data_IF_920010459318
#
_entry.id   IF_920010459318
#
_cell.length_a   1.000
_cell.length_b   1.000
_cell.length_c   1.000
_cell.angle_alpha   90.00
_cell.angle_beta   90.00
_cell.angle_gamma   90.00
#
_symmetry.space_group_name_H-M   'P 1'
#
loop_
_entity.id
_entity.type
_entity.pdbx_description
1 polymer ?
#
# COMPACT_ATOMS: atom_id res chain seq x y z
N UNK A 1 -16.22 -8.21 10.72
CA UNK A 1 -15.27 -8.09 11.95
C UNK A 1 -14.86 -6.23 12.59
N UNK A 2 -15.29 -5.71 13.23
CA UNK A 2 -15.12 -4.08 13.54
C UNK A 2 -13.71 -4.00 13.26
N UNK A 3 -13.84 -2.88 13.02
CA UNK A 3 -12.20 -2.71 12.47
C UNK A 3 -11.64 -1.77 13.41
N UNK A 4 -12.78 -1.60 14.80
CA UNK A 4 -12.25 -0.69 16.15
C UNK A 4 -11.35 -1.58 17.37
N UNK A 5 -10.09 -1.14 17.32
CA UNK A 5 -8.77 -1.67 17.87
C UNK A 5 -8.17 -2.87 17.14
N UNK A 6 -8.27 -2.48 15.70
CA UNK A 6 -7.50 -3.63 15.08
C UNK A 6 -6.25 -3.36 14.84
N UNK A 7 -4.74 -3.79 14.83
CA UNK A 7 -3.71 -3.16 14.58
C UNK A 7 -3.43 -3.05 12.75
N UNK A 8 -3.03 -2.01 12.67
CA UNK A 8 -2.62 -1.78 10.96
C UNK A 8 -1.56 -1.57 10.97
N UNK A 9 -0.47 -2.00 10.04
CA UNK A 9 1.28 -1.56 9.79
C UNK A 9 0.53 -1.02 8.54
N UNK A 10 0.59 0.21 8.37
CA UNK A 10 1.20 0.80 6.54
C UNK A 10 2.35 1.01 6.70
N UNK A 11 3.04 1.05 5.10
CA UNK A 11 4.05 1.67 4.91
C UNK A 11 4.29 2.51 4.28
N UNK A 12 5.24 3.58 4.15
CA UNK A 12 5.29 4.61 3.62
C UNK A 12 3.91 5.35 3.88
N UNK A 13 3.75 6.05 4.72
CA UNK A 13 2.49 6.49 4.99
C UNK A 13 3.04 8.02 5.86
N UNK A 14 4.14 8.87 5.34
CA UNK A 14 4.51 10.26 5.81
C UNK A 14 3.86 11.33 4.78
N UNK A 15 3.17 10.72 3.39
CA UNK A 15 2.47 11.49 2.76
C UNK A 15 1.90 10.67 1.85
N UNK A 16 1.29 11.64 1.05
CA UNK A 16 0.18 10.79 -0.22
C UNK A 16 -0.70 9.68 0.35
N UNK A 17 -0.55 8.71 -0.80
CA UNK A 17 -1.75 7.77 -0.69
C UNK A 17 -1.94 6.67 1.17
N UNK A 18 -0.33 7.19 1.84
CA UNK A 18 -0.26 5.93 2.72
C UNK A 18 -0.42 6.78 3.87
N UNK A 19 -0.82 8.29 3.69
CA UNK A 19 -1.19 8.89 4.93
C UNK A 19 -2.13 9.11 5.02
N UNK A 20 -2.98 9.29 3.48
CA UNK A 20 -4.83 9.01 3.70
C UNK A 20 -5.32 7.71 4.00
N UNK A 21 -4.75 6.73 3.81
CA UNK A 21 -4.79 5.33 4.25
C UNK A 21 -4.59 5.34 5.83
N UNK A 22 -3.52 5.65 6.41
CA UNK A 22 -3.07 5.60 7.48
C UNK A 22 -4.27 6.63 8.36
N UNK A 23 -4.86 7.83 8.09
CA UNK A 23 -5.87 8.68 8.67
C UNK A 23 -7.37 7.89 8.57
N UNK A 24 -7.65 7.31 7.81
CA UNK A 24 -9.03 7.28 7.25
C UNK A 24 -8.58 5.47 8.01
N UNK A 25 -8.06 4.65 8.15
CA UNK A 25 -8.13 3.85 9.34
C UNK A 25 -8.01 4.58 10.81
N UNK A 26 -7.36 4.89 11.26
CA UNK A 26 -7.64 5.57 12.62
C UNK A 26 -9.07 6.44 12.80
N UNK A 27 -9.58 7.10 11.96
CA UNK A 27 -11.17 7.37 11.87
C UNK A 27 -11.72 6.02 12.45
N UNK A 28 -11.45 5.15 11.74
CA UNK A 28 -12.77 3.43 11.88
C UNK A 28 -11.56 3.29 13.31
N UNK A 29 -11.20 3.81 14.28
CA UNK A 29 -10.82 3.20 15.54
C UNK A 29 -9.51 2.10 15.23
N UNK A 30 -8.92 2.09 14.34
CA UNK A 30 -8.09 1.33 13.95
C UNK A 30 -6.49 1.56 14.99
N UNK A 31 -6.12 0.85 15.47
CA UNK A 31 -4.66 1.60 15.88
C UNK A 31 -3.73 1.62 14.72
N UNK A 32 -3.03 2.76 14.16
CA UNK A 32 -2.09 2.79 13.20
C UNK A 32 -0.67 2.78 13.64
N UNK A 33 0.45 1.77 12.69
CA UNK A 33 1.57 2.15 12.90
C UNK A 33 2.04 2.58 11.21
N UNK A 34 2.25 3.78 11.24
CA UNK A 34 2.62 4.40 10.07
C UNK A 34 4.45 4.37 9.97
N UNK A 35 4.64 4.30 8.90
CA UNK A 35 6.40 3.74 9.25
C UNK A 35 7.06 4.35 7.42
N UNK A 36 8.04 5.17 7.77
CA UNK A 36 8.91 6.19 6.81
C UNK A 36 10.77 5.65 6.78
N UNK A 37 11.36 5.86 5.50
CA UNK A 37 12.58 5.43 5.69
C UNK A 37 13.09 6.53 6.81
N UNK A 38 13.09 7.76 7.49
CA UNK A 38 14.12 8.22 8.22
C UNK A 38 13.16 8.78 9.73
N UNK A 39 13.74 8.78 10.61
CA UNK A 39 13.02 9.10 11.89
C UNK A 39 12.45 10.52 11.81
N UNK A 40 12.77 11.17 10.83
CA UNK A 40 11.98 12.52 10.78
C UNK A 40 10.89 12.35 9.94
N UNK A 41 10.37 11.42 9.22
CA UNK A 41 9.25 10.87 8.06
C UNK A 41 8.69 10.31 9.47
N UNK A 42 8.90 9.63 10.42
CA UNK A 42 8.05 8.43 11.50
C UNK A 42 8.03 9.70 12.57
N UNK A 43 8.74 10.44 12.81
CA UNK A 43 7.93 11.81 13.73
C UNK A 43 7.07 12.36 13.44
N UNK A 44 6.91 13.04 12.10
CA UNK A 44 5.77 13.65 10.88
C UNK A 44 4.90 13.16 11.09
N UNK A 45 4.37 11.26 11.35
CA UNK A 45 3.53 10.03 10.96
C UNK A 45 3.10 10.15 12.37
N UNK A 46 4.06 10.53 13.65
CA UNK A 46 3.33 10.22 14.60
C UNK A 46 2.56 12.06 14.98
N UNK A 47 2.88 12.66 14.52
CA UNK A 47 2.73 14.16 14.79
C UNK A 47 1.36 14.56 14.23
N UNK A 48 1.30 14.00 12.71
CA UNK A 48 -0.69 14.20 12.05
C UNK A 48 -1.51 13.00 12.98
N UNK A 49 -1.18 11.64 13.38
CA UNK A 49 -1.59 11.25 14.13
C UNK A 49 -2.63 11.88 15.30
N UNK A 50 -1.36 12.25 16.13
CA UNK A 50 -2.07 12.77 17.56
C UNK A 50 -2.60 14.22 16.83
N UNK A 51 -2.33 15.29 16.37
CA UNK A 51 -3.13 16.40 16.22
C UNK A 51 -4.78 15.72 14.87
N UNK A 52 -4.44 14.72 14.72
CA UNK A 52 -6.24 13.75 14.45
C UNK A 52 -6.44 12.95 14.96
N UNK A 53 -6.21 13.11 16.60
CA UNK A 53 -6.60 11.89 17.44
C UNK A 53 -6.61 10.61 17.32
N UNK A 54 -5.50 10.28 16.55
CA UNK A 54 -5.62 8.61 15.84
C UNK A 54 -4.49 8.15 16.81
N UNK A 55 -4.97 6.50 17.44
CA UNK A 55 -3.95 5.98 18.16
C UNK A 55 -2.82 5.20 17.56
N UNK A 56 -1.95 4.95 17.76
CA UNK A 56 -0.41 4.83 16.94
C UNK A 56 0.94 5.67 16.68
N UNK A 57 1.78 5.19 15.74
CA UNK A 57 2.83 6.09 15.93
C UNK A 57 3.58 5.95 14.95
N UNK A 58 4.21 6.41 14.31
CA UNK A 58 5.11 6.28 13.30
C UNK A 58 6.51 5.59 13.72
N UNK A 59 6.93 4.94 12.63
CA UNK A 59 8.13 3.83 12.68
C UNK A 59 9.06 4.41 11.84
N UNK A 60 10.36 4.27 12.25
CA UNK A 60 11.46 4.51 11.15
C UNK A 60 11.76 2.88 10.76
N UNK A 61 11.62 3.02 9.13
CA UNK A 61 12.08 1.40 8.10
C UNK A 61 12.35 1.32 7.25
N UNK A 62 13.31 1.30 6.69
CA UNK A 62 13.74 0.75 5.24
C UNK A 62 13.43 -0.69 5.15
N UNK A 63 12.07 -0.69 4.26
CA UNK A 63 11.49 -1.99 3.49
C UNK A 63 12.31 -3.07 3.32
N UNK A 64 13.53 -2.77 2.79
CA UNK A 64 14.51 -3.46 2.26
C UNK A 64 15.31 -4.44 3.24
N UNK A 65 15.29 -4.07 4.32
CA UNK A 65 16.23 -4.56 5.99
C UNK A 65 15.47 -4.87 6.34
N UNK A 66 15.62 -6.54 6.37
CA UNK A 66 15.13 -8.00 7.16
C UNK A 66 15.30 -7.45 8.61
N UNK A 67 16.01 -7.32 9.25
CA UNK A 67 16.47 -7.08 10.52
C UNK A 67 15.66 -6.20 11.39
N UNK A 68 15.32 -4.92 10.35
CA UNK A 68 14.63 -3.42 10.60
C UNK A 68 13.12 -4.25 11.09
N UNK A 69 12.52 -4.80 9.75
CA UNK A 69 11.23 -5.40 9.82
C UNK A 69 11.34 -5.99 10.91
N UNK A 70 11.96 -7.13 11.59
CA UNK A 70 11.84 -8.23 12.74
C UNK A 70 11.61 -6.92 14.00
N UNK A 71 12.47 -6.04 14.07
CA UNK A 71 12.60 -5.67 15.02
C UNK A 71 11.41 -4.17 15.30
N UNK A 72 10.90 -4.10 13.76
CA UNK A 72 9.65 -3.07 13.75
C UNK A 72 8.28 -3.81 14.91
N UNK A 73 8.57 -4.99 13.74
CA UNK A 73 7.24 -6.05 14.50
C UNK A 73 7.06 -6.50 15.84
N UNK A 74 8.62 -6.75 16.09
CA UNK A 74 8.56 -6.86 17.78
C UNK A 74 8.23 -5.62 18.33
N UNK A 75 8.83 -4.28 17.99
CA UNK A 75 8.23 -2.84 18.69
C UNK A 75 6.42 -3.06 18.77
N UNK A 76 5.91 -3.23 17.68
CA UNK A 76 4.38 -2.96 17.16
C UNK A 76 3.75 -3.99 18.59
N UNK A 77 4.28 -5.37 18.38
CA UNK A 77 3.68 -6.46 19.03
C UNK A 77 4.01 -5.90 20.51
N UNK A 78 5.03 -5.42 21.01
CA UNK A 78 4.65 -4.91 22.64
C UNK A 78 3.78 -4.37 23.47
N UNK A 79 4.08 -2.82 21.98
CA UNK A 79 2.86 -1.92 22.55
C UNK A 79 1.45 -1.87 22.18
N UNK A 80 1.35 -2.43 20.81
CA UNK A 80 -0.59 -2.33 20.83
C UNK A 80 -0.58 -4.03 20.66
N UNK A 81 0.26 -5.30 20.22
CA UNK A 81 0.04 -6.18 20.06
C UNK A 81 -0.09 -7.14 18.68
N UNK A 82 -0.05 -7.71 18.33
CA UNK A 82 -0.04 -8.15 16.85
C UNK A 82 -0.64 -7.44 15.53
N UNK A 83 0.11 -7.35 14.76
CA UNK A 83 -0.03 -6.96 13.37
C UNK A 83 -1.31 -7.46 12.71
N UNK A 84 -2.64 -7.34 12.42
CA UNK A 84 -3.76 -7.74 11.90
C UNK A 84 -4.25 -7.26 10.70
N UNK A 85 -3.52 -6.18 10.07
CA UNK A 85 -3.95 -5.22 9.19
C UNK A 85 -2.60 -5.32 8.70
N UNK A 86 -2.31 -5.16 7.38
CA UNK A 86 -1.05 -5.01 6.84
C UNK A 86 -1.41 -4.03 5.16
N UNK A 87 -0.86 -3.40 5.17
CA UNK A 87 -0.84 -2.34 4.34
C UNK A 87 0.85 -1.82 3.53
N UNK A 88 0.93 -2.87 2.40
CA UNK A 88 1.96 -2.63 1.27
C UNK A 88 1.41 -1.59 0.53
N UNK A 89 2.20 -0.24 0.52
CA UNK A 89 2.12 1.07 0.28
C UNK A 89 3.22 1.60 -0.33
N UNK A 90 4.55 1.24 0.26
CA UNK A 90 6.20 1.91 0.07
C UNK A 90 6.04 1.07 -1.36
N UNK A 91 6.81 2.18 -2.31
CA UNK A 91 7.11 2.06 -3.47
C UNK A 91 7.53 3.23 -4.24
N UNK A 92 8.79 3.18 -5.14
CA UNK A 92 9.05 3.93 -5.93
C UNK A 92 9.21 3.69 -7.55
N UNK A 93 9.13 4.65 -8.06
CA UNK A 93 9.54 5.07 -9.35
C UNK A 93 11.38 5.00 -9.72
N UNK A 94 11.39 4.55 -10.68
CA UNK A 94 12.97 4.72 -11.65
C UNK A 94 12.51 5.20 -13.68
N UNK A 95 12.26 6.22 -13.71
CA UNK A 95 11.11 5.83 -14.94
C UNK A 95 12.28 5.93 -15.88
N UNK A 96 12.94 5.33 -16.65
CA UNK A 96 13.38 5.48 -17.87
C UNK A 96 12.94 4.27 -19.10
N UNK A 97 13.80 5.14 -20.49
CA UNK A 97 13.24 4.44 -21.90
C UNK A 97 14.28 2.60 -21.35
N UNK A 98 13.70 1.89 -21.70
CA UNK A 98 14.19 0.23 -21.31
C UNK A 98 15.44 0.00 -22.29
N UNK A 99 15.72 0.80 -23.58
CA UNK A 99 16.96 0.87 -24.06
C UNK A 99 18.56 1.49 -23.25
N UNK A 100 18.00 2.96 -22.35
CA UNK A 100 18.99 3.46 -21.39
C UNK A 100 18.93 3.10 -19.96
N UNK A 101 17.65 2.08 -19.60
CA UNK A 101 17.15 1.19 -18.04
C UNK A 101 18.55 0.92 -17.63
N UNK A 102 18.84 1.28 -16.38
CA UNK A 102 20.00 0.09 -16.09
C UNK A 102 19.10 -0.77 -14.97
N UNK A 103 20.17 -1.76 -14.58
CA UNK A 103 20.22 -2.93 -14.12
C UNK A 103 19.57 -2.07 -12.83
N UNK A 104 20.59 -1.25 -12.16
CA UNK A 104 20.07 -0.58 -10.87
C UNK A 104 18.66 -0.32 -10.50
N UNK A 105 18.52 0.82 -11.76
CA UNK A 105 17.01 1.05 -11.79
C UNK A 105 15.84 -0.10 -11.61
N UNK A 106 16.61 -0.77 -12.20
CA UNK A 106 15.36 -2.19 -12.29
C UNK A 106 15.52 -3.07 -10.80
N UNK A 107 16.52 -3.23 -10.80
CA UNK A 107 16.74 -3.85 -9.10
C UNK A 107 16.02 -2.80 -7.72
N UNK A 108 16.64 -1.93 -7.91
CA UNK A 108 15.69 -0.73 -7.16
C UNK A 108 14.26 -1.03 -6.89
N UNK A 109 13.77 -0.74 -8.27
CA UNK A 109 12.44 -1.25 -8.18
C UNK A 109 11.50 -2.35 -7.75
N UNK A 110 12.22 -3.78 -8.50
CA UNK A 110 11.78 -4.69 -8.04
C UNK A 110 11.94 -5.01 -6.46
N UNK A 111 13.13 -4.43 -5.89
CA UNK A 111 13.08 -4.88 -4.93
C UNK A 111 11.89 -4.05 -3.66
N UNK A 112 11.87 -2.86 -3.64
CA UNK A 112 11.10 -2.04 -2.97
C UNK A 112 9.80 -2.37 -3.26
N UNK A 113 9.12 -2.85 -4.40
CA UNK A 113 7.58 -2.81 -4.86
C UNK A 113 7.44 -4.00 -4.70
N UNK A 114 8.40 -5.27 -4.79
CA UNK A 114 7.54 -6.30 -4.69
C UNK A 114 8.74 -7.28 -3.80
N UNK A 115 9.69 -7.14 -3.58
CA UNK A 115 10.25 -8.13 -2.67
C UNK A 115 10.31 -7.85 -1.17
N UNK A 116 9.82 -6.52 -0.76
CA UNK A 116 9.86 -5.89 0.59
C UNK A 116 8.66 -6.46 0.71
N UNK A 117 7.48 -6.35 -0.23
CA UNK A 117 5.90 -6.68 0.29
C UNK A 117 6.04 -8.12 0.59
N UNK A 118 6.89 -8.95 -0.13
CA UNK A 118 7.22 -10.60 -0.10
C UNK A 118 7.62 -10.57 1.67
N UNK A 119 8.71 -9.84 2.02
CA UNK A 119 9.26 -9.88 3.40
C UNK A 119 8.10 -9.55 4.62
N UNK A 120 7.80 -8.33 3.73
CA UNK A 120 6.32 -8.11 4.87
C UNK A 120 5.38 -9.04 5.45
N UNK A 121 4.72 -9.59 4.67
CA UNK A 121 3.99 -10.38 4.56
C UNK A 121 4.19 -11.48 5.07
N UNK A 122 5.10 -11.89 4.41
CA UNK A 122 5.62 -13.51 5.33
C UNK A 122 6.12 -13.05 6.87
N UNK A 123 6.64 -11.87 7.38
CA UNK A 123 6.45 -11.54 8.64
C UNK A 123 5.35 -11.52 9.67
N UNK A 124 4.42 -11.04 8.80
CA UNK A 124 2.97 -10.98 9.85
C UNK A 124 2.38 -12.51 9.63
N UNK A 125 2.65 -13.73 8.61
CA UNK A 125 1.57 -14.69 7.84
C UNK A 125 1.52 -15.41 9.72
N UNK A 126 2.56 -15.73 10.43
CA UNK A 126 2.64 -16.67 11.55
C UNK A 126 1.68 -16.36 12.60
N UNK A 127 1.43 -14.57 13.01
CA UNK A 127 0.85 -14.61 14.29
C UNK A 127 -0.48 -14.56 13.29
N UNK A 128 -1.06 -13.74 12.19
CA UNK A 128 -2.37 -13.85 11.16
C UNK A 128 -2.81 -15.24 11.59
N UNK A 129 -1.83 -16.53 11.12
CA UNK A 129 -2.24 -17.90 11.07
C UNK A 129 -2.71 -18.05 12.58
N UNK A 130 -2.22 -18.02 13.10
CA UNK A 130 -2.46 -18.62 14.63
C UNK A 130 -4.07 -17.74 15.32
N UNK A 131 -3.88 -16.56 15.09
CA UNK A 131 -5.34 -15.56 15.25
C UNK A 131 -6.30 -15.99 14.30
N UNK A 132 -6.30 -16.78 13.58
CA UNK A 132 -7.03 -17.25 12.02
C UNK A 132 -7.79 -15.99 11.80
N UNK A 133 -7.05 -14.80 11.51
CA UNK A 133 -7.61 -13.65 11.31
C UNK A 133 -6.45 -12.75 10.63
N UNK A 134 -6.67 -12.30 9.33
CA UNK A 134 -5.68 -11.17 8.66
C UNK A 134 -6.27 -10.38 7.69
N UNK A 135 -5.60 -9.03 7.36
CA UNK A 135 -6.14 -8.55 6.01
C UNK A 135 -4.43 -8.13 5.58
N UNK A 136 -4.21 -8.16 4.25
CA UNK A 136 -3.28 -7.46 3.46
C UNK A 136 -3.70 -6.86 2.38
N UNK A 137 -3.37 -5.92 2.39
CA UNK A 137 -3.72 -4.73 1.12
C UNK A 137 -2.66 -4.51 0.86
N UNK A 138 -2.37 -5.04 -0.76
CA UNK A 138 -1.14 -4.39 -1.56
C UNK A 138 -1.70 -3.19 -2.31
N UNK A 139 -0.77 -2.26 -2.20
CA UNK A 139 -1.42 -0.47 -3.65
C UNK A 139 -0.16 -0.89 -4.65
N UNK A 140 -1.27 -1.67 -5.66
CA UNK A 140 -0.38 -1.67 -6.87
C UNK A 140 -0.44 -0.52 -7.83
N UNK A 141 -1.13 -0.41 -8.84
CA UNK A 141 -1.00 0.09 -9.87
C UNK A 141 -1.97 0.42 -10.65
N UNK A 142 -2.44 0.95 -11.88
CA UNK A 142 -3.24 0.85 -13.30
C UNK A 142 -1.76 0.25 -14.12
N UNK A 143 -0.85 0.94 -13.98
CA UNK A 143 0.24 0.79 -14.76
C UNK A 143 0.78 -0.68 -14.67
N UNK A 144 0.59 -1.82 -13.80
CA UNK A 144 0.53 -3.03 -13.79
C UNK A 144 -0.06 -3.83 -14.74
N UNK A 145 -1.54 -2.90 -14.60
CA UNK A 145 -1.84 -3.70 -15.84
C UNK A 145 -2.39 -3.66 -17.39
N UNK A 146 -2.05 -2.23 -17.52
CA UNK A 146 -2.13 -1.25 -18.91
C UNK A 146 -0.07 -1.63 -19.60
N UNK A 147 0.70 -0.93 -18.56
CA UNK A 147 1.86 -0.45 -18.89
C UNK A 147 2.06 0.56 -18.92
N UNK A 148 3.59 1.22 -19.18
CA UNK A 148 3.57 2.38 -19.66
C UNK A 148 5.10 2.65 -20.20
N UNK A 149 4.77 3.32 -21.72
CA UNK A 149 6.62 3.81 -21.92
C UNK A 149 7.32 4.40 -20.76
N UNK A 150 8.31 4.12 -20.12
CA UNK A 150 9.71 4.52 -19.77
C UNK A 150 9.28 3.66 -18.53
N UNK A 151 8.20 2.83 -17.84
CA UNK A 151 7.96 2.15 -16.50
C UNK A 151 8.24 0.65 -16.71
N UNK A 152 8.57 0.27 -17.97
CA UNK A 152 9.16 -1.23 -17.55
C UNK A 152 9.46 -1.95 -16.67
N UNK A 153 10.21 -1.16 -15.17
CA UNK A 153 10.83 -1.82 -14.43
C UNK A 153 9.21 -1.72 -13.34
N UNK A 154 8.64 -0.43 -12.86
CA UNK A 154 7.33 -0.49 -12.23
C UNK A 154 6.21 -1.02 -12.25
N UNK A 155 6.21 -0.92 -14.19
CA UNK A 155 5.12 -1.92 -14.61
C UNK A 155 5.30 -3.55 -13.91
N UNK A 156 5.94 -4.23 -14.36
CA UNK A 156 6.96 -5.61 -13.71
C UNK A 156 6.77 -5.75 -12.27
N UNK A 157 7.17 -4.53 -11.53
CA UNK A 157 7.04 -4.89 -10.15
C UNK A 157 5.28 -5.03 -9.96
N UNK A 158 4.58 -3.85 -10.36
CA UNK A 158 3.12 -3.89 -9.58
C UNK A 158 2.06 -4.87 -10.53
N UNK A 159 2.51 -5.53 -11.62
CA UNK A 159 2.10 -6.75 -12.08
C UNK A 159 2.47 -7.97 -11.25
N UNK A 160 3.59 -8.07 -10.57
CA UNK A 160 4.06 -9.21 -9.49
C UNK A 160 3.54 -8.92 -8.74
N UNK A 161 3.45 -8.28 -7.98
CA UNK A 161 2.62 -7.62 -6.67
C UNK A 161 1.06 -8.73 -7.22
N UNK A 162 0.24 -8.26 -8.41
CA UNK A 162 -0.66 -8.70 -8.41
C UNK A 162 -0.94 -10.56 -8.51
N UNK A 163 0.02 -10.98 -9.04
CA UNK A 163 0.44 -12.15 -9.30
C UNK A 163 0.26 -13.11 -7.93
N UNK A 164 1.76 -12.68 -7.00
CA UNK A 164 1.70 -12.72 -5.41
C UNK A 164 0.71 -12.55 -4.49
N UNK A 165 -0.46 -11.59 -4.94
CA UNK A 165 -1.50 -11.71 -3.65
C UNK A 165 -2.67 -12.61 -4.82
N UNK A 166 -2.59 -12.77 -5.61
CA UNK A 166 -3.57 -14.12 -6.22
C UNK A 166 -2.85 -15.48 -5.84
N UNK A 167 -1.81 -15.48 -5.10
CA UNK A 167 -1.04 -16.80 -5.10
C UNK A 167 -1.41 -17.15 -3.65
N UNK A 168 -1.02 -15.82 -3.12
CA UNK A 168 -0.88 -15.84 -1.28
C UNK A 168 -2.42 -16.23 -1.23
N UNK A 169 -3.02 -15.59 -1.47
CA UNK A 169 -5.05 -15.65 -1.20
C UNK A 169 -5.38 -17.02 -1.33
N UNK A 170 -4.69 -18.05 -1.96
CA UNK A 170 -4.89 -19.45 -2.24
C UNK A 170 -4.05 -20.10 -1.21
N UNK A 171 -3.39 -19.84 -0.71
CA UNK A 171 -2.05 -20.44 0.19
C UNK A 171 -2.57 -20.46 1.84
N UNK A 172 -3.53 -19.36 1.77
CA UNK A 172 -3.78 -19.18 3.87
C UNK A 172 -5.07 -18.39 3.75
N UNK A 173 -6.18 -18.23 2.44
CA UNK A 173 -7.42 -18.46 2.45
C UNK A 173 -8.24 -18.95 3.66
N UNK A 174 -7.95 -20.69 4.02
CA UNK A 174 -8.38 -21.16 4.95
C UNK A 174 -7.98 -20.67 6.57
N UNK A 175 -7.44 -19.52 6.45
CA UNK A 175 -7.16 -19.67 8.27
C UNK A 175 -7.97 -17.87 8.11
N UNK A 176 -8.86 -17.50 7.33
CA UNK A 176 -9.56 -16.49 6.98
C UNK A 176 -8.76 -14.82 7.12
N UNK A 177 -7.74 -15.04 6.38
CA UNK A 177 -7.15 -14.19 5.49
C UNK A 177 -6.97 -13.69 4.18
N UNK A 178 -7.16 -12.59 4.15
CA UNK A 178 -7.46 -12.22 2.82
C UNK A 178 -6.33 -11.38 2.54
N UNK A 179 -6.15 -11.39 0.95
CA UNK A 179 -5.20 -10.60 0.65
C UNK A 179 -5.26 -10.33 -0.97
N UNK A 180 -5.70 -9.33 -1.00
CA UNK A 180 -6.37 -8.45 -2.07
C UNK A 180 -4.92 -6.84 -2.48
N UNK A 181 -5.19 -6.43 -3.91
CA UNK A 181 -4.84 -5.59 -4.65
C UNK A 181 -5.44 -4.52 -4.49
N UNK A 182 -5.07 -2.88 -4.24
CA UNK A 182 -5.79 -1.89 -5.09
C UNK A 182 -4.77 -1.37 -6.02
N UNK A 183 -5.70 -1.24 -6.90
CA UNK A 183 -4.82 -0.46 -8.60
C UNK A 183 -5.14 1.02 -8.72
N UNK A 184 -4.70 1.54 -7.79
CA UNK A 184 -4.91 3.59 -8.19
C UNK A 184 -4.87 3.86 -9.76
N UNK A 185 -5.52 4.66 -10.25
CA UNK A 185 -5.36 5.53 -11.27
C UNK A 185 -4.10 6.33 -11.02
N UNK A 186 -4.63 7.84 -11.25
CA UNK A 186 -3.82 8.90 -11.26
C UNK A 186 -4.35 10.08 -9.78
N UNK A 187 -3.95 9.43 -8.79
CA UNK A 187 -4.33 9.66 -7.63
C UNK A 187 -3.30 11.57 -7.56
N UNK A 188 -4.31 12.35 -7.38
CA UNK A 188 -4.17 14.04 -6.69
C UNK A 188 -2.89 14.13 -5.40
N UNK A 189 -1.65 14.05 -5.77
CA UNK A 189 -0.76 14.04 -4.59
C UNK A 189 0.42 15.34 -5.09
N UNK A 190 1.58 15.32 -4.12
CA UNK A 190 2.54 16.03 -4.70
C UNK A 190 3.24 15.79 -5.84
N UNK A 191 2.68 14.64 -6.00
CA UNK A 191 4.19 14.19 -7.22
C UNK A 191 2.76 14.46 -8.72
N UNK A 192 1.76 14.85 -8.55
CA UNK A 192 0.97 15.13 -9.73
C UNK A 192 0.30 16.94 -9.91
N UNK A 193 0.57 17.42 -8.28
CA UNK A 193 0.42 18.85 -8.42
C UNK A 193 1.82 19.72 -9.14
N UNK A 194 2.99 18.82 -9.35
CA UNK A 194 3.92 19.46 -10.26
C UNK A 194 3.16 19.44 -11.97
N UNK A 195 2.67 18.44 -12.19
CA UNK A 195 2.60 19.14 -13.57
C UNK A 195 1.67 19.96 -14.15
N UNK A 196 2.03 20.25 -15.18
CA UNK A 196 1.73 21.50 -16.21
C UNK A 196 0.22 21.25 -16.17
N UNK A 197 -0.37 21.90 -17.01
CA UNK A 197 -1.59 22.27 -16.85
C UNK A 197 -2.33 21.20 -17.91
N UNK A 198 -1.23 21.18 -18.97
CA UNK A 198 -1.32 20.73 -20.42
C UNK A 198 -1.26 18.91 -19.80
N UNK A 199 -0.35 18.64 -19.55
CA UNK A 199 -0.06 17.47 -18.85
C UNK A 199 -1.25 16.41 -18.46
N UNK A 200 -1.72 17.46 -17.53
CA UNK A 200 -3.16 17.34 -16.41
C UNK A 200 -3.94 16.89 -17.55
N UNK A 201 -4.51 18.02 -18.34
CA UNK A 201 -5.35 17.70 -19.61
C UNK A 201 -5.24 16.43 -20.54
N UNK A 202 -4.04 15.85 -20.94
CA UNK A 202 -3.90 14.37 -21.46
C UNK A 202 -3.89 13.56 -21.04
N UNK A 203 -3.79 13.62 -19.72
CA UNK A 203 -4.04 12.42 -18.72
C UNK A 203 -5.67 12.62 -18.52
N UNK A 204 -6.18 13.35 -18.34
CA UNK A 204 -7.93 13.61 -17.82
C UNK A 204 -8.57 12.58 -19.16
N UNK A 205 -7.47 13.38 -20.79
CA UNK A 205 -8.80 12.52 -21.66
C UNK A 205 -9.33 11.24 -21.81
N UNK A 206 -8.14 10.36 -21.21
CA UNK A 206 -8.44 8.73 -21.27
C UNK A 206 -8.79 8.19 -19.94
N UNK A 207 -9.22 9.11 -18.85
CA UNK A 207 -10.03 9.06 -17.38
C UNK A 207 -12.07 9.03 -17.94
N UNK A 208 -12.42 8.08 -17.96
CA UNK A 208 -13.39 8.65 -18.15
C UNK A 208 -14.86 9.09 -17.06
N UNK A 209 -14.24 9.32 -15.87
CA UNK A 209 -14.66 9.91 -14.68
C UNK A 209 -13.59 11.68 -14.90
N UNK A 210 -13.29 11.90 -16.18
CA UNK A 210 -12.66 12.77 -15.83
C UNK A 210 -12.13 14.06 -14.90
N UNK A 211 -11.39 13.42 -14.55
CA UNK A 211 -11.19 14.06 -12.86
C UNK A 211 -9.86 12.75 -12.11
N UNK A 212 -8.48 13.48 -11.67
CA UNK A 212 -7.67 12.87 -11.03
C UNK A 212 -8.28 12.14 -9.75
N UNK A 213 -8.18 11.01 -9.00
CA UNK A 213 -8.82 10.65 -7.75
C UNK A 213 -7.93 10.96 -6.83
N UNK A 214 -9.17 10.84 -6.05
CA UNK A 214 -8.48 11.56 -3.87
C UNK A 214 -7.89 10.47 -3.85
N UNK A 215 -6.96 10.56 -2.78
CA UNK A 215 -5.94 10.26 -1.83
C UNK A 215 -7.50 9.37 -1.28
N UNK A 216 -7.91 10.11 -0.73
CA UNK A 216 -9.43 9.73 -0.09
C UNK A 216 -10.25 8.45 -1.05
N UNK A 217 -10.58 8.72 -1.98
CA UNK A 217 -10.91 8.03 -2.98
C UNK A 217 -10.17 6.07 -2.64
N UNK A 218 -8.73 6.11 -2.55
CA UNK A 218 -7.93 4.83 -2.30
C UNK A 218 -8.17 4.59 -0.72
N UNK A 219 -8.17 5.78 0.28
CA UNK A 219 -8.03 5.23 1.61
C UNK A 219 -9.64 4.32 1.80
N UNK A 220 -10.48 4.72 1.34
CA UNK A 220 -12.00 4.37 0.88
C UNK A 220 -11.90 3.26 0.87
N UNK A 221 -11.53 2.42 -0.18
CA UNK A 221 -11.12 1.33 -0.47
C UNK A 221 -10.57 0.39 0.08
N UNK A 222 -9.45 0.96 0.74
CA UNK A 222 -9.00 0.21 1.80
C UNK A 222 -9.56 -0.03 3.17
N UNK A 223 -10.42 0.88 3.85
CA UNK A 223 -11.28 0.44 4.84
C UNK A 223 -12.26 -0.22 4.51
N UNK A 224 -13.11 -0.46 3.32
CA UNK A 224 -13.55 -1.42 2.95
C UNK A 224 -13.01 -2.98 2.79
N UNK A 225 -12.12 -2.76 2.24
CA UNK A 225 -11.25 -4.08 1.50
C UNK A 225 -10.79 -4.94 3.69
N UNK A 226 -10.31 -4.04 4.51
CA UNK A 226 -9.82 -4.00 5.59
C UNK A 226 -10.94 -4.68 6.71
N UNK A 227 -12.26 -4.04 5.77
CA UNK A 227 -13.37 -4.30 6.50
C UNK A 227 -14.45 -5.61 6.73
N UNK A 228 -15.10 -5.91 7.72
CA UNK A 228 -16.42 -7.34 7.55
C UNK A 228 -16.94 -7.27 6.09
N UNK A 229 -17.50 -6.24 5.83
CA UNK A 229 -18.10 -6.71 4.31
C UNK A 229 -17.10 -6.75 3.40
N UNK A 230 -15.91 -7.25 3.21
CA UNK A 230 -15.01 -6.93 2.37
C UNK A 230 -14.30 -8.80 2.57
N UNK A 231 -15.22 -10.00 3.98
CA UNK A 231 -14.84 -10.67 4.23
C UNK A 231 -14.18 -11.90 3.50
N UNK A 232 -15.44 -11.76 2.06
CA UNK A 232 -15.19 -12.85 1.21
C UNK A 232 -14.65 -12.76 0.06
N UNK A 233 -13.91 -11.32 0.02
CA UNK A 233 -12.80 -11.19 -0.73
C UNK A 233 -11.83 -11.05 -0.58
N UNK A 234 -10.82 -12.06 -2.00
CA UNK A 234 -9.88 -12.56 -1.35
C UNK A 234 -9.21 -12.72 -3.14
N UNK A 235 -7.73 -12.32 -3.35
CA UNK A 235 -7.05 -12.10 -4.91
C UNK A 235 -7.70 -11.64 -5.02
N UNK A 236 -8.81 -10.65 -5.08
CA UNK A 236 -8.83 -9.48 -6.03
C UNK A 236 -7.84 -8.47 -6.31
N UNK A 237 -7.93 -7.90 -7.65
CA UNK A 237 -7.84 -6.57 -7.54
C UNK A 237 -8.95 -5.72 -7.74
N UNK A 238 -8.86 -4.56 -6.98
CA UNK A 238 -9.93 -3.73 -7.03
C UNK A 238 -9.27 -2.18 -7.83
N UNK A 239 -10.12 -1.97 -8.79
CA UNK A 239 -9.56 -0.72 -9.83
C UNK A 239 -9.98 0.16 -9.12
N UNK A 240 -9.35 1.38 -8.83
CA UNK A 240 -9.80 2.45 -8.41
C UNK A 240 -9.20 3.63 -9.28
N UNK A 241 -9.50 3.92 -10.28
CA UNK A 241 -8.92 4.66 -11.68
C UNK A 241 -9.59 5.41 -12.00
N UNK A 242 -11.08 5.69 -11.96
CA UNK A 242 -11.94 6.26 -12.61
C UNK A 242 -12.18 5.95 -13.76
N UNK A 243 -12.20 4.59 -14.21
CA UNK A 243 -12.17 4.05 -15.18
C UNK A 243 -11.37 3.77 -16.34
N UNK A 244 -9.85 4.48 -16.37
CA UNK A 244 -8.99 4.68 -17.07
C UNK A 244 -8.68 2.97 -17.44
N UNK A 245 -9.15 2.15 -16.27
CA UNK A 245 -8.87 0.46 -17.38
C UNK A 245 -9.92 -0.45 -16.57
N UNK A 246 -10.19 -0.74 -17.00
CA UNK A 246 -11.33 -2.23 -16.31
C UNK A 246 -11.42 -3.24 -16.89
N UNK A 247 -11.67 -4.53 -15.83
CA UNK A 247 -11.59 -5.46 -15.99
C UNK A 247 -12.75 -6.25 -15.74
#
# INVERSE_FOLDING_TARGET
>A
MSLQGQIALVTGASRGIGRGIATELGKQGVIVVGTATTQKGADAISEYMNASDIKGCGLALNVLDATQIEQTLSVIKSKYGEVSILINNAGITRDNLLVRMSEEEWDDVLATNLKSVFRLSRAVLRPMMKARQGRIINISSVIGSTGNPGQANYAASKAGLIGFSKSLAREIGSRNITVNCIAPGFIETDMTEAMSAEQREKLLRDVPLQRLGQVSDIAAAVVFLAGVSAAYITGATLHVNGGLHME
#
